data_IF_423822362036
#
_entry.id   IF_423822362036
#
_cell.length_a   1.000
_cell.length_b   1.000
_cell.length_c   1.000
_cell.angle_alpha   90.00
_cell.angle_beta   90.00
_cell.angle_gamma   90.00
#
_symmetry.space_group_name_H-M   'P 1'
#
loop_
_entity.id
_entity.type
_entity.pdbx_description
1 polymer ?
#
# COMPACT_ATOMS: atom_id res chain seq x y z
N UNK A 1 -21.35 -34.83 -1.90
CA UNK A 1 -20.27 -33.56 -0.93
C UNK A 1 -20.47 -33.16 -0.22
N UNK A 2 -19.68 -33.64 1.20
CA UNK A 2 -19.61 -33.39 2.59
C UNK A 2 -19.01 -31.71 2.79
N UNK A 3 -20.00 -31.37 3.33
CA UNK A 3 -19.75 -30.05 3.70
C UNK A 3 -18.77 -29.55 5.23
N UNK A 4 -17.68 -30.82 5.36
CA UNK A 4 -17.19 -30.66 6.58
C UNK A 4 -15.52 -29.38 6.55
N UNK A 5 -16.24 -28.28 5.66
CA UNK A 5 -14.78 -27.11 5.53
C UNK A 5 -15.09 -26.29 6.60
N UNK A 6 -16.34 -25.96 7.65
CA UNK A 6 -16.67 -24.87 8.22
C UNK A 6 -16.13 -24.24 9.07
N UNK A 7 -14.94 -25.66 9.70
CA UNK A 7 -14.46 -25.29 11.07
C UNK A 7 -13.01 -25.24 11.46
N UNK A 8 -12.52 -24.34 10.04
CA UNK A 8 -11.15 -23.54 10.14
C UNK A 8 -10.89 -22.96 10.98
N UNK A 9 -10.00 -23.12 11.59
CA UNK A 9 -9.15 -21.96 12.90
C UNK A 9 -8.35 -21.05 11.93
N UNK A 10 -9.05 -19.78 12.38
CA UNK A 10 -8.19 -18.74 11.34
C UNK A 10 -7.48 -17.58 12.15
N UNK A 11 -6.24 -17.28 12.02
CA UNK A 11 -5.70 -16.29 12.99
C UNK A 11 -6.88 -15.35 12.87
N UNK A 12 -6.85 -14.42 14.44
CA UNK A 12 -7.38 -13.39 14.42
C UNK A 12 -6.80 -12.53 13.72
N UNK A 13 -7.56 -11.67 12.95
CA UNK A 13 -7.38 -10.52 11.66
C UNK A 13 -6.70 -9.46 12.33
N UNK A 14 -7.59 -9.39 13.63
CA UNK A 14 -7.23 -8.09 14.51
C UNK A 14 -6.19 -7.88 15.80
N UNK A 15 -5.62 -9.14 16.11
CA UNK A 15 -4.13 -9.57 16.64
C UNK A 15 -3.02 -10.26 15.70
N UNK A 16 -3.57 -10.27 14.96
CA UNK A 16 -3.28 -11.10 13.78
C UNK A 16 -2.12 -12.47 14.35
N UNK A 17 -3.41 -13.05 15.02
CA UNK A 17 -2.68 -14.29 15.59
C UNK A 17 -2.36 -14.30 17.53
N UNK A 18 -2.06 -13.02 17.52
CA UNK A 18 -1.16 -12.98 18.90
C UNK A 18 -2.19 -13.01 20.14
N UNK A 19 -3.67 -12.63 20.32
CA UNK A 19 -4.37 -12.77 21.06
C UNK A 19 -4.35 -11.48 22.11
N UNK A 20 -3.86 -10.61 22.29
CA UNK A 20 -3.47 -9.40 22.44
C UNK A 20 -3.06 -8.32 21.98
N UNK A 21 -3.82 -6.88 22.01
CA UNK A 21 -3.06 -5.54 21.32
C UNK A 21 -3.26 -4.35 22.31
N UNK A 22 -2.74 -3.62 21.94
CA UNK A 22 -2.34 -2.38 22.21
C UNK A 22 -3.57 -1.44 21.89
N UNK A 23 -3.68 -0.73 23.11
CA UNK A 23 -5.35 0.38 22.91
C UNK A 23 -4.45 1.51 22.37
N UNK A 24 -3.38 1.74 22.81
CA UNK A 24 -2.27 2.92 22.54
C UNK A 24 -1.05 2.81 21.72
N UNK A 25 -1.29 3.05 20.83
CA UNK A 25 -0.17 2.85 19.40
C UNK A 25 1.49 3.75 20.23
N UNK A 26 1.24 5.03 20.73
CA UNK A 26 1.99 5.21 21.98
C UNK A 26 3.41 4.71 22.68
N UNK A 27 2.74 3.47 22.86
CA UNK A 27 3.21 2.31 23.99
C UNK A 27 4.23 1.49 23.10
N UNK A 28 5.56 1.52 23.29
CA UNK A 28 6.13 0.99 22.57
C UNK A 28 5.98 -0.56 22.86
N UNK A 29 5.86 -1.66 22.27
CA UNK A 29 6.14 -3.55 22.91
C UNK A 29 7.25 -3.28 24.00
N UNK A 30 7.66 -3.79 24.65
CA UNK A 30 9.05 -4.16 25.47
C UNK A 30 9.12 -5.56 25.49
N UNK A 31 8.27 -6.09 24.56
CA UNK A 31 8.37 -7.69 24.61
C UNK A 31 8.35 -7.79 23.39
N UNK A 32 8.57 -9.01 22.81
CA UNK A 32 8.56 -10.15 21.44
C UNK A 32 7.16 -9.82 21.14
N UNK A 33 6.82 -9.66 19.57
CA UNK A 33 5.08 -9.63 19.22
C UNK A 33 4.32 -10.17 19.73
N UNK A 34 5.30 -11.23 19.50
CA UNK A 34 3.59 -12.96 20.28
C UNK A 34 3.86 -13.09 21.87
N UNK A 35 4.65 -12.08 22.57
CA UNK A 35 4.60 -12.52 23.98
C UNK A 35 3.76 -10.86 24.98
N UNK A 36 2.81 -11.16 25.44
CA UNK A 36 1.90 -10.21 26.12
C UNK A 36 3.12 -9.48 27.17
N UNK A 37 2.66 -7.92 26.61
CA UNK A 37 3.64 -6.50 27.46
C UNK A 37 2.28 -6.60 28.57
N UNK A 38 3.03 -5.34 29.90
CA UNK A 38 1.77 -5.19 30.78
C UNK A 38 1.18 -4.16 29.97
N UNK A 39 1.13 -3.71 28.73
CA UNK A 39 0.10 -2.83 28.58
C UNK A 39 -0.78 -3.03 27.75
N UNK A 40 -0.75 -4.78 27.45
CA UNK A 40 -1.63 -5.50 26.35
C UNK A 40 -2.48 -5.91 26.91
N UNK A 41 -3.85 -5.55 26.24
CA UNK A 41 -5.03 -5.99 26.45
C UNK A 41 -5.35 -7.42 25.96
N UNK A 42 -6.56 -8.03 26.39
CA UNK A 42 -6.38 -9.11 25.37
C UNK A 42 -7.49 -9.09 24.10
N UNK A 43 -7.70 -9.11 23.17
CA UNK A 43 -7.98 -9.17 21.93
C UNK A 43 -9.68 -9.31 22.13
N UNK A 44 -10.50 -8.32 22.33
CA UNK A 44 -11.62 -8.67 22.49
C UNK A 44 -12.55 -9.80 21.21
N UNK A 45 -12.04 -9.44 20.07
CA UNK A 45 -12.46 -10.57 19.09
C UNK A 45 -12.55 -11.89 19.19
N UNK A 46 -11.15 -12.59 19.57
CA UNK A 46 -10.84 -13.46 19.91
C UNK A 46 -10.68 -13.75 21.22
N UNK A 47 -10.77 -13.38 21.99
CA UNK A 47 -10.61 -13.30 23.88
C UNK A 47 -9.45 -13.72 24.22
N UNK A 48 -8.67 -13.48 23.44
CA UNK A 48 -7.50 -13.72 24.27
C UNK A 48 -6.61 -15.01 23.10
N UNK A 49 -7.28 -16.03 22.78
CA UNK A 49 -6.80 -17.25 21.75
C UNK A 49 -6.07 -16.90 20.75
N UNK A 50 -5.84 -15.93 20.46
CA UNK A 50 -5.26 -15.77 18.58
C UNK A 50 -6.34 -15.92 17.48
N UNK A 51 -6.91 -16.93 17.67
CA UNK A 51 -7.71 -17.56 17.18
C UNK A 51 -9.05 -17.35 16.59
N UNK A 52 -9.55 -17.52 15.39
CA UNK A 52 -11.19 -17.28 15.76
C UNK A 52 -11.49 -18.28 15.31
N UNK A 53 -12.81 -18.72 15.46
CA UNK A 53 -13.58 -20.66 14.71
C UNK A 53 -15.16 -20.46 13.94
N UNK A 54 -15.37 -20.29 13.23
CA UNK A 54 -16.77 -20.13 12.43
C UNK A 54 -16.99 -18.61 12.06
N UNK A 55 -15.82 -17.95 12.08
CA UNK A 55 -16.09 -16.93 12.31
C UNK A 55 -15.66 -16.30 11.09
N UNK A 56 -15.82 -14.76 10.18
CA UNK A 56 -15.00 -14.42 9.17
C UNK A 56 -14.75 -13.08 9.29
N UNK A 57 -13.67 -12.41 8.86
CA UNK A 57 -13.27 -11.07 8.75
C UNK A 57 -14.64 -9.55 8.29
N UNK A 58 -15.03 -8.95 9.15
CA UNK A 58 -16.41 -8.30 8.79
C UNK A 58 -15.97 -7.40 7.02
N UNK A 59 -16.86 -7.76 6.41
CA UNK A 59 -16.53 -7.29 4.85
C UNK A 59 -16.49 -5.29 4.81
N UNK A 60 -17.35 -5.28 5.67
CA UNK A 60 -18.30 -3.92 5.94
C UNK A 60 -16.98 -2.92 6.84
N UNK A 61 -16.34 -3.36 7.63
CA UNK A 61 -15.37 -2.47 8.05
C UNK A 61 -14.22 -3.24 8.36
N UNK A 62 -14.19 -4.34 7.51
CA UNK A 62 -12.71 -4.83 7.26
C UNK A 62 -11.81 -4.92 8.79
N UNK A 63 -11.99 -5.85 9.49
CA UNK A 63 -11.89 -6.33 10.47
C UNK A 63 -11.67 -5.17 11.19
N UNK A 64 -12.16 -3.74 11.30
CA UNK A 64 -11.74 -2.95 12.52
C UNK A 64 -13.17 -3.08 13.53
N UNK A 65 -14.25 -2.67 13.39
CA UNK A 65 -15.50 -3.48 14.06
C UNK A 65 -15.92 -1.98 14.26
N UNK A 66 -15.62 -0.59 13.02
CA UNK A 66 -16.05 0.16 13.08
C UNK A 66 -16.16 1.34 12.28
N UNK A 67 -16.91 1.75 11.42
CA UNK A 67 -16.58 2.99 10.59
C UNK A 67 -16.14 4.07 10.81
N UNK A 68 -16.25 4.74 9.70
CA UNK A 68 -15.48 6.18 9.72
C UNK A 68 -16.37 6.95 8.76
N UNK A 69 -17.67 7.28 8.59
CA UNK A 69 -18.46 8.08 7.37
C UNK A 69 -18.60 9.45 7.78
N UNK A 70 -17.57 9.84 8.68
CA UNK A 70 -17.61 11.64 8.68
C UNK A 70 -16.83 11.88 8.01
N UNK A 71 -17.07 13.92 7.49
CA UNK A 71 -16.34 14.42 6.65
C UNK A 71 -14.93 14.52 7.32
N UNK A 72 -14.82 14.52 8.88
CA UNK A 72 -13.79 15.56 9.54
C UNK A 72 -12.64 13.42 9.04
N UNK A 73 -11.03 14.30 9.23
CA UNK A 73 -10.49 13.46 8.94
C UNK A 73 -9.90 12.67 9.74
N UNK A 74 -9.94 11.17 9.51
CA UNK A 74 -9.15 10.10 11.03
C UNK A 74 -8.13 10.81 11.56
N UNK A 75 -8.26 11.48 12.67
CA UNK A 75 -7.05 11.70 13.64
C UNK A 75 -6.00 10.64 14.13
N UNK A 76 -7.01 9.78 14.61
CA UNK A 76 -5.80 8.63 15.03
C UNK A 76 -5.24 7.84 14.11
N UNK A 77 -4.66 6.69 14.57
CA UNK A 77 -4.04 5.34 13.44
C UNK A 77 -5.79 4.47 13.19
N UNK A 78 -5.19 3.85 12.12
CA UNK A 78 -6.67 2.98 11.69
C UNK A 78 -7.10 1.85 12.48
N UNK A 79 -6.52 1.36 14.01
CA UNK A 79 -6.74 0.33 14.57
C UNK A 79 -7.34 1.08 15.85
N UNK A 80 -7.29 2.52 15.89
CA UNK A 80 -8.17 2.99 17.16
C UNK A 80 -8.92 3.58 16.87
N UNK A 81 -10.10 3.66 17.26
CA UNK A 81 -11.63 4.97 17.09
C UNK A 81 -11.11 6.45 17.53
N UNK A 82 -11.48 6.78 16.62
CA UNK A 82 -11.48 8.24 16.87
C UNK A 82 -13.01 8.48 16.91
N UNK A 83 -13.23 9.50 17.88
CA UNK A 83 -14.41 10.13 18.63
C UNK A 83 -16.03 10.11 17.50
N UNK A 84 -15.48 10.36 15.87
CA UNK A 84 -16.41 10.15 15.07
C UNK A 84 -16.46 9.21 14.74
N UNK A 85 -16.18 7.96 14.62
CA UNK A 85 -15.97 6.50 13.96
C UNK A 85 -17.55 6.11 15.18
N UNK A 86 -18.67 5.46 13.97
CA UNK A 86 -19.74 4.64 14.44
C UNK A 86 -19.07 3.24 14.56
N UNK A 87 -19.75 2.37 15.64
CA UNK A 87 -19.84 1.65 15.43
C UNK A 87 -20.61 0.41 14.22
N UNK A 88 -19.55 -0.28 13.90
CA UNK A 88 -20.33 -1.22 12.45
C UNK A 88 -21.20 -1.90 12.99
N UNK A 89 -22.41 -1.34 11.94
CA UNK A 89 -23.64 -1.99 12.76
C UNK A 89 -23.90 -3.90 12.09
N UNK A 90 -22.88 -4.48 11.36
CA UNK A 90 -22.78 -5.79 11.12
C UNK A 90 -22.41 -6.75 12.04
N UNK A 91 -20.84 -6.33 12.53
CA UNK A 91 -19.98 -7.22 13.29
C UNK A 91 -20.09 -6.24 15.19
N UNK A 92 -20.87 -5.23 15.18
CA UNK A 92 -20.86 -4.56 16.51
C UNK A 92 -19.68 -4.92 17.17
N UNK A 93 -18.81 -3.90 16.43
CA UNK A 93 -17.19 -3.49 17.74
C UNK A 93 -16.19 -4.95 17.24
N UNK A 94 -17.05 -6.09 17.19
CA UNK A 94 -16.10 -7.25 17.01
C UNK A 94 -15.27 -7.44 15.53
N UNK A 95 -15.71 -6.70 14.56
CA UNK A 95 -14.77 -7.05 13.30
C UNK A 95 -14.72 -8.13 12.55
N UNK A 96 -15.53 -9.10 13.67
CA UNK A 96 -16.06 -10.73 12.48
C UNK A 96 -17.31 -10.87 12.50
N UNK A 97 -17.65 -11.22 11.47
CA UNK A 97 -19.04 -11.80 11.55
C UNK A 97 -18.98 -13.41 11.03
N UNK A 98 -19.88 -14.15 11.90
CA UNK A 98 -20.24 -15.66 11.57
C UNK A 98 -20.44 -15.98 10.02
N UNK A 99 -19.85 -17.18 9.98
CA UNK A 99 -19.72 -17.68 8.33
C UNK A 99 -20.93 -17.45 7.89
N UNK A 100 -22.11 -17.64 8.47
CA UNK A 100 -23.96 -18.09 8.07
C UNK A 100 -23.83 -16.59 8.03
N UNK A 101 -23.47 -15.40 8.23
CA UNK A 101 -23.55 -14.20 7.86
C UNK A 101 -24.21 -14.00 7.07
N UNK A 102 -26.03 -14.19 6.32
CA UNK A 102 -26.06 -13.61 4.75
C UNK A 102 -26.41 -12.16 5.36
N UNK A 103 -25.47 -11.73 4.20
CA UNK A 103 -25.73 -9.67 4.15
C UNK A 103 -26.85 -9.90 4.11
N UNK A 104 -28.04 -9.15 5.15
CA UNK A 104 -29.50 -8.94 5.26
C UNK A 104 -29.32 -7.55 3.68
N UNK A 105 -28.97 -8.25 2.44
CA UNK A 105 -29.48 -6.99 1.26
C UNK A 105 -30.94 -6.73 1.06
N UNK A 106 -31.79 -5.86 2.04
CA UNK A 106 -32.57 -4.98 1.93
C UNK A 106 -32.87 -3.91 2.98
N UNK A 107 -33.10 -2.77 2.84
CA UNK A 107 -34.21 -2.02 2.78
C UNK A 107 -33.94 -0.60 3.39
N UNK A 108 -34.21 0.64 1.98
CA UNK A 108 -34.57 1.66 2.59
C UNK A 108 -35.62 1.80 4.13
N UNK A 109 -35.62 1.87 5.03
CA UNK A 109 -35.71 2.05 6.59
C UNK A 109 -35.85 3.36 7.08
N UNK A 110 -36.53 4.31 6.72
CA UNK A 110 -37.07 5.29 7.64
C UNK A 110 -36.79 5.24 9.03
N UNK A 111 -35.75 6.30 9.24
CA UNK A 111 -35.85 6.80 11.28
C UNK A 111 -37.18 6.53 11.69
N UNK A 112 -36.91 5.90 12.80
CA UNK A 112 -38.44 6.09 13.77
C UNK A 112 -37.07 5.83 14.79
N UNK A 113 -37.12 6.97 16.09
CA UNK A 113 -36.71 6.96 17.09
C UNK A 113 -37.49 6.25 18.22
N UNK A 114 -36.73 5.56 18.91
CA UNK A 114 -37.23 5.25 20.21
C UNK A 114 -35.94 4.63 21.09
N UNK A 115 -36.25 5.21 22.12
CA UNK A 115 -35.63 5.21 23.74
C UNK A 115 -35.72 3.84 24.24
N UNK A 116 -34.40 3.01 24.90
CA UNK A 116 -34.56 2.55 25.95
C UNK A 116 -33.24 2.16 26.50
N UNK A 117 -33.53 2.91 27.91
CA UNK A 117 -33.39 2.75 28.77
C UNK A 117 -32.67 1.29 29.54
N UNK A 118 -31.45 1.49 30.23
CA UNK A 118 -30.83 0.54 31.44
C UNK A 118 -31.26 -0.56 31.76
N UNK A 119 -30.57 -1.34 31.76
CA UNK A 119 -30.56 -2.63 32.77
C UNK A 119 -29.40 -3.04 33.57
N UNK A 120 -28.86 -2.93 34.52
CA UNK A 120 -27.51 -3.70 35.21
C UNK A 120 -27.78 -5.21 35.09
N UNK A 121 -26.65 -5.94 34.60
CA UNK A 121 -26.45 -7.22 35.70
C UNK A 121 -24.99 -7.54 35.86
N UNK A 122 -24.67 -7.98 37.01
CA UNK A 122 -23.43 -8.79 37.46
C UNK A 122 -23.82 -9.81 38.35
N UNK A 123 -22.89 -10.95 38.93
CA UNK A 123 -21.96 -11.46 38.56
C UNK A 123 -21.96 -12.91 38.80
N UNK A 124 -21.14 -13.42 38.67
CA UNK A 124 -20.69 -15.15 39.29
C UNK A 124 -19.33 -15.29 38.72
N UNK A 125 -18.78 -16.03 39.68
CA UNK A 125 -16.89 -16.60 39.92
C UNK A 125 -16.95 -17.97 39.12
N UNK A 126 -15.79 -18.31 38.92
CA UNK A 126 -14.66 -19.42 39.19
C UNK A 126 -14.13 -20.41 38.58
N UNK A 127 -12.45 -20.22 38.46
CA UNK A 127 -11.86 -21.25 38.16
C UNK A 127 -11.25 -22.06 36.68
N UNK A 128 -10.23 -21.82 36.25
CA UNK A 128 -9.35 -22.93 37.05
C UNK A 128 -7.49 -22.56 35.94
N UNK A 129 -6.53 -23.04 36.63
CA UNK A 129 -5.22 -23.27 36.03
C UNK A 129 -4.90 -24.25 35.22
N UNK A 130 -3.77 -24.04 34.12
CA UNK A 130 -2.37 -25.34 34.35
C UNK A 130 -2.20 -25.20 33.26
N UNK A 131 -0.58 -25.17 34.20
CA UNK A 131 0.83 -24.53 33.29
C UNK A 131 1.26 -25.43 32.74
N UNK A 132 1.53 -25.73 31.33
CA UNK A 132 2.61 -26.44 31.04
C UNK A 132 3.70 -25.90 30.25
N UNK A 133 5.08 -26.54 31.01
CA UNK A 133 6.20 -25.99 30.59
C UNK A 133 6.80 -26.74 29.20
N UNK A 134 7.15 -25.83 28.12
CA UNK A 134 8.04 -26.06 27.23
C UNK A 134 9.37 -25.32 27.47
N UNK A 135 10.56 -26.37 27.09
CA UNK A 135 11.40 -26.16 26.98
C UNK A 135 12.14 -25.47 25.54
N UNK A 136 13.21 -24.48 25.70
CA UNK A 136 13.58 -22.94 25.05
C UNK A 136 14.44 -23.88 23.63
N UNK A 137 14.33 -23.73 22.86
CA UNK A 137 15.45 -23.76 21.41
C UNK A 137 15.64 -22.55 21.13
N UNK A 138 17.05 -22.49 21.05
CA UNK A 138 18.11 -20.56 20.38
C UNK A 138 17.60 -20.91 19.13
N UNK A 139 16.89 -19.82 18.75
CA UNK A 139 16.86 -18.87 17.27
C UNK A 139 17.33 -17.68 17.06
N UNK A 140 18.27 -17.84 15.97
CA UNK A 140 19.33 -16.77 15.75
C UNK A 140 17.73 -15.46 15.15
N UNK A 141 19.18 -14.28 14.84
CA UNK A 141 18.50 -12.98 15.43
C UNK A 141 17.97 -12.32 13.93
N UNK A 142 16.68 -11.89 13.89
CA UNK A 142 15.99 -11.98 12.67
C UNK A 142 16.14 -10.19 12.74
N UNK A 143 16.71 -9.17 11.99
CA UNK A 143 16.74 -7.84 11.93
C UNK A 143 15.24 -7.16 11.42
N UNK A 144 14.82 -6.59 11.99
CA UNK A 144 13.56 -6.13 11.75
C UNK A 144 13.92 -4.57 11.58
N UNK A 145 13.88 -4.05 10.14
CA UNK A 145 14.06 -3.01 9.70
C UNK A 145 13.04 -2.03 10.02
N UNK A 146 13.09 -1.12 11.20
CA UNK A 146 11.83 0.07 11.24
C UNK A 146 11.39 0.68 9.89
N UNK A 147 10.08 0.52 9.47
CA UNK A 147 9.00 1.11 8.22
C UNK A 147 8.66 1.89 8.71
N UNK A 148 8.48 3.23 8.79
CA UNK A 148 8.01 4.15 9.24
C UNK A 148 7.76 5.36 8.14
N UNK A 149 6.63 6.37 8.15
CA UNK A 149 6.11 7.39 7.64
C UNK A 149 7.18 7.94 7.69
N UNK A 150 7.85 9.16 6.70
CA UNK A 150 8.76 10.26 6.65
C UNK A 150 8.47 11.23 7.28
N UNK A 151 8.87 11.56 8.12
CA UNK A 151 8.13 12.46 9.30
C UNK A 151 9.09 14.02 8.44
N UNK A 152 9.77 14.36 7.56
CA UNK A 152 10.04 15.33 6.76
C UNK A 152 8.67 15.79 5.86
N UNK A 153 8.29 14.84 5.34
CA UNK A 153 7.12 15.13 4.47
C UNK A 153 5.53 14.41 4.82
N UNK A 154 5.61 14.11 5.99
CA UNK A 154 4.11 14.01 6.60
C UNK A 154 3.47 12.50 5.87
N UNK A 155 4.59 11.52 5.76
CA UNK A 155 4.15 10.62 4.29
C UNK A 155 3.28 10.98 2.88
N UNK A 156 3.86 12.29 2.96
CA UNK A 156 2.97 12.72 1.47
C UNK A 156 3.74 12.72 0.08
N UNK A 157 5.06 12.29 0.32
CA UNK A 157 6.66 12.29 -0.78
C UNK A 157 6.97 13.16 -0.84
N UNK A 158 6.60 14.71 -1.01
CA UNK A 158 6.84 15.83 -1.20
C UNK A 158 6.88 17.03 0.07
N UNK A 159 7.80 17.87 -0.68
CA UNK A 159 7.84 19.07 0.21
C UNK A 159 7.75 20.13 -0.09
N UNK A 160 7.60 21.46 0.78
CA UNK A 160 7.41 22.65 -0.19
C UNK A 160 8.22 23.45 0.69
N UNK A 161 9.33 24.15 0.11
CA UNK A 161 10.61 25.04 0.46
C UNK A 161 9.66 26.72 0.21
N UNK A 162 8.83 26.86 -0.12
CA UNK A 162 8.76 28.14 -1.16
C UNK A 162 6.76 28.49 0.05
N UNK A 163 7.11 29.79 0.10
CA UNK A 163 5.73 30.44 1.15
C UNK A 163 4.77 30.65 0.49
N UNK A 164 4.92 30.37 -0.79
CA UNK A 164 3.70 30.10 -1.80
C UNK A 164 3.02 29.00 -1.43
N UNK A 165 1.70 29.97 -1.00
CA UNK A 165 0.10 29.00 -0.47
C UNK A 165 -0.15 27.80 -1.42
N UNK A 166 -0.32 27.12 -1.44
CA UNK A 166 -1.11 25.42 -2.03
C UNK A 166 -1.99 26.10 -2.91
N UNK A 167 -1.69 25.51 -4.09
CA UNK A 167 -2.89 25.54 -5.14
C UNK A 167 -3.61 24.40 -5.11
N UNK A 168 -3.23 23.21 -4.58
CA UNK A 168 -3.85 21.88 -4.66
C UNK A 168 -4.38 21.52 -3.47
N UNK A 169 -5.45 20.44 -3.42
CA UNK A 169 -6.16 19.78 -1.83
C UNK A 169 -5.01 19.32 -1.27
N UNK A 170 -5.06 18.92 -0.13
CA UNK A 170 -3.51 18.18 0.85
C UNK A 170 -3.55 16.87 0.33
N UNK A 171 -2.38 16.42 0.20
CA UNK A 171 -2.00 14.93 -0.33
C UNK A 171 -1.99 15.07 -1.77
N UNK A 172 -1.96 16.16 -2.69
CA UNK A 172 -1.45 16.45 -3.88
C UNK A 172 -0.65 17.31 -3.80
N UNK A 173 1.06 17.54 -4.62
CA UNK A 173 1.81 18.14 -5.06
C UNK A 173 1.38 19.25 -5.65
N UNK A 174 1.53 20.57 -5.45
CA UNK A 174 1.40 21.66 -6.25
C UNK A 174 2.54 21.87 -7.35
N UNK A 175 2.55 22.83 -7.89
CA UNK A 175 3.43 22.70 -8.81
C UNK A 175 4.91 23.68 -8.32
N UNK A 176 4.62 23.76 -7.16
CA UNK A 176 6.39 24.79 -6.20
C UNK A 176 6.68 23.24 -5.24
N UNK A 177 5.77 22.47 -5.32
CA UNK A 177 6.40 21.01 -4.34
C UNK A 177 7.20 20.48 -5.13
N UNK A 178 8.36 20.32 -4.40
CA UNK A 178 9.76 19.12 -4.92
C UNK A 178 9.65 17.71 -4.16
N UNK A 179 9.78 16.84 -4.56
CA UNK A 179 9.85 15.04 -4.41
C UNK A 179 11.06 15.79 -2.73
N UNK A 180 10.43 14.96 -1.74
CA UNK A 180 11.15 14.57 -0.30
C UNK A 180 12.48 13.56 -0.98
N UNK A 181 13.64 14.87 -0.43
CA UNK A 181 15.01 13.98 -0.45
C UNK A 181 15.07 12.77 0.47
N UNK A 182 14.51 12.72 1.54
CA UNK A 182 14.48 11.91 2.91
C UNK A 182 13.95 10.23 1.90
N UNK A 183 13.06 10.23 1.45
CA UNK A 183 12.21 9.23 1.18
C UNK A 183 11.72 9.24 -0.62
N UNK A 184 12.75 9.81 -1.28
CA UNK A 184 12.73 9.90 -2.44
C UNK A 184 11.06 9.84 -3.12
N UNK A 185 10.15 10.52 -2.88
CA UNK A 185 8.76 10.40 -2.82
C UNK A 185 8.11 9.58 -2.59
N UNK A 186 8.58 8.19 -1.97
CA UNK A 186 7.61 7.44 -1.40
C UNK A 186 6.73 7.37 -0.21
N UNK A 187 7.19 8.91 0.34
CA UNK A 187 6.43 9.00 1.70
C UNK A 187 6.56 7.98 3.12
N UNK A 188 7.64 6.97 2.83
CA UNK A 188 8.08 6.29 3.54
C UNK A 188 9.56 6.20 3.69
N UNK A 189 10.13 6.28 4.95
CA UNK A 189 11.53 5.49 5.11
C UNK A 189 11.66 4.10 5.88
N UNK A 190 12.68 3.23 5.39
CA UNK A 190 13.17 2.20 5.91
C UNK A 190 14.76 2.56 6.62
N UNK A 191 14.86 1.56 8.09
CA UNK A 191 15.75 1.39 8.55
C UNK A 191 16.29 3.00 8.87
N UNK A 192 15.90 4.65 8.77
CA UNK A 192 15.94 5.94 9.54
C UNK A 192 14.93 6.10 10.70
N UNK A 193 15.27 6.84 11.26
CA UNK A 193 14.79 7.32 12.65
C UNK A 193 14.90 9.11 12.78
N UNK A 194 13.48 9.70 12.65
CA UNK A 194 13.59 10.90 13.17
C UNK A 194 14.76 11.76 13.81
N UNK A 195 15.48 12.36 13.56
CA UNK A 195 16.38 13.47 14.34
C UNK A 195 16.01 13.91 15.39
N UNK A 196 16.20 13.70 16.60
CA UNK A 196 15.23 14.32 17.48
C UNK A 196 16.21 15.81 18.17
N UNK A 197 16.98 15.91 17.54
CA UNK A 197 18.09 17.15 17.79
C UNK A 197 17.17 18.53 16.87
N UNK A 198 16.42 18.40 16.33
CA UNK A 198 16.13 18.94 15.48
C UNK A 198 14.52 18.83 14.93
N UNK A 199 13.76 17.87 15.88
CA UNK A 199 12.26 17.65 15.43
C UNK A 199 11.88 17.20 14.19
N UNK A 200 12.91 16.78 13.80
CA UNK A 200 12.88 15.71 11.90
C UNK A 200 12.80 17.25 11.33
N UNK A 201 12.93 18.50 11.96
CA UNK A 201 13.39 19.59 10.00
C UNK A 201 14.57 19.70 9.73
N UNK A 202 15.90 18.91 10.02
CA UNK A 202 16.60 18.84 9.36
C UNK A 202 17.75 20.21 9.51
N UNK A 203 16.76 21.42 10.10
CA UNK A 203 17.88 22.76 10.64
C UNK A 203 16.93 23.00 12.48
N UNK A 204 18.03 23.82 12.75
CA UNK A 204 17.69 24.56 13.88
C UNK A 204 18.20 25.91 14.29
N UNK A 205 18.15 26.82 15.08
CA UNK A 205 18.21 27.85 15.51
C UNK A 205 19.29 27.43 16.74
N UNK A 206 20.70 28.28 16.42
CA UNK A 206 21.38 28.41 17.65
C UNK A 206 20.95 29.08 18.93
N UNK A 207 21.12 28.33 20.57
CA UNK A 207 20.67 28.62 21.24
C UNK A 207 21.00 30.26 21.98
N UNK A 208 21.47 30.71 21.15
CA UNK A 208 23.11 31.80 21.14
C UNK A 208 22.30 32.90 20.56
N UNK A 209 21.15 32.37 19.19
CA UNK A 209 20.64 33.32 17.88
C UNK A 209 19.90 33.98 18.66
N UNK A 210 19.71 35.63 18.10
CA UNK A 210 19.38 36.66 19.21
C UNK A 210 18.15 36.53 17.94
N UNK A 211 17.76 36.03 17.32
CA UNK A 211 16.48 35.53 16.09
C UNK A 211 15.92 34.73 16.52
N UNK A 212 14.66 34.66 16.68
CA UNK A 212 13.50 33.73 16.73
C UNK A 212 12.98 33.10 15.65
N UNK A 213 12.49 31.86 15.89
CA UNK A 213 12.23 31.63 14.50
C UNK A 213 10.34 31.77 13.86
N UNK A 214 10.59 33.29 13.45
CA UNK A 214 9.46 33.73 13.04
C UNK A 214 8.96 33.44 11.85
N UNK A 215 9.34 32.21 10.82
CA UNK A 215 8.36 32.05 9.92
C UNK A 215 7.24 30.71 9.74
N UNK A 216 5.95 31.40 9.01
CA UNK A 216 4.99 30.64 8.88
C UNK A 216 4.67 29.51 8.17
N UNK A 217 4.61 28.36 7.84
CA UNK A 217 4.85 27.46 8.69
C UNK A 217 6.06 27.45 9.59
N UNK A 218 6.15 26.96 10.60
CA UNK A 218 6.85 26.72 11.28
C UNK A 218 8.05 25.93 11.20
N UNK A 219 7.39 25.04 10.08
CA UNK A 219 8.24 23.72 8.85
C UNK A 219 9.11 24.24 8.15
N UNK A 220 9.09 25.81 7.88
CA UNK A 220 10.53 26.19 6.82
C UNK A 220 11.36 26.57 7.47
N UNK A 221 12.19 27.03 6.57
CA UNK A 221 13.50 27.46 7.16
C UNK A 221 13.71 28.76 6.82
N UNK A 222 13.70 29.33 8.13
CA UNK A 222 14.71 30.99 8.09
C UNK A 222 15.70 31.55 7.24
N UNK A 223 15.91 32.24 7.33
CA UNK A 223 17.71 33.04 6.96
C UNK A 223 18.70 32.38 8.13
N UNK A 224 18.32 32.26 9.17
CA UNK A 224 18.99 32.22 10.62
C UNK A 224 19.08 30.56 10.89
N UNK A 225 18.50 29.98 10.14
CA UNK A 225 17.83 28.49 10.67
C UNK A 225 20.01 27.63 9.55
N UNK A 226 20.40 27.16 10.68
CA UNK A 226 21.70 26.30 10.42
C UNK A 226 21.37 25.01 10.28
N UNK A 227 21.89 24.36 9.27
CA UNK A 227 21.94 22.62 9.59
C UNK A 227 21.89 21.57 10.12
N UNK A 228 21.36 20.89 10.55
CA UNK A 228 21.54 20.43 11.78
C UNK A 228 22.52 19.34 11.84
N UNK A 229 23.56 19.46 12.85
CA UNK A 229 24.26 18.97 12.86
C UNK A 229 24.62 17.18 12.88
N UNK A 230 23.90 17.04 13.58
CA UNK A 230 23.19 15.59 13.74
C UNK A 230 23.06 14.94 12.46
N UNK A 231 22.43 15.34 11.55
CA UNK A 231 21.56 14.63 10.76
C UNK A 231 21.74 15.50 9.50
N UNK A 232 22.64 16.24 9.30
CA UNK A 232 23.64 17.58 8.38
C UNK A 232 22.40 18.22 6.97
N UNK A 233 21.31 18.38 7.91
CA UNK A 233 20.20 18.87 7.10
C UNK A 233 19.13 18.13 7.18
N UNK A 234 19.62 16.66 7.09
CA UNK A 234 17.98 15.40 6.12
C UNK A 234 17.27 15.41 7.25
N UNK A 235 16.74 16.15 8.39
CA UNK A 235 16.20 15.77 9.23
C UNK A 235 15.99 14.67 9.67
N UNK A 236 16.58 13.41 9.31
CA UNK A 236 16.24 11.96 9.40
C UNK A 236 17.72 11.20 9.94
N UNK A 237 17.92 10.08 10.72
CA UNK A 237 19.48 9.79 11.01
C UNK A 237 19.26 8.14 10.89
N UNK A 238 20.24 7.54 10.03
CA UNK A 238 20.44 5.97 9.78
C UNK A 238 21.15 5.65 11.27
N UNK A 239 20.47 5.21 12.18
CA UNK A 239 20.83 4.48 13.49
C UNK A 239 22.38 3.15 13.41
N UNK A 240 22.24 2.93 12.20
CA UNK A 240 23.58 2.17 11.84
C UNK A 240 24.99 2.62 11.76
N UNK A 241 24.39 4.15 10.88
CA UNK A 241 25.43 5.29 10.69
C UNK A 241 26.09 6.37 12.18
N UNK A 242 25.21 6.50 12.49
CA UNK A 242 24.63 7.67 13.87
C UNK A 242 25.92 7.01 14.58
N UNK A 243 26.65 6.28 15.32
CA UNK A 243 27.58 5.99 16.08
C UNK A 243 28.89 6.60 15.57
N UNK A 244 29.27 6.84 14.63
CA UNK A 244 29.97 7.70 13.77
C UNK A 244 30.34 8.73 13.12
N UNK A 245 28.98 9.55 12.95
CA UNK A 245 28.75 10.76 12.73
C UNK A 245 28.27 11.91 14.03
N UNK A 246 27.87 10.91 15.01
CA UNK A 246 28.09 11.54 16.77
C UNK A 246 29.50 11.73 17.10
N UNK A 247 30.28 11.13 17.22
CA UNK A 247 31.89 11.66 17.07
C UNK A 247 32.25 12.75 16.59
N UNK A 248 32.46 12.54 15.17
CA UNK A 248 32.41 13.65 14.40
C UNK A 248 32.05 15.04 15.02
N UNK A 249 30.79 15.08 14.71
CA UNK A 249 29.89 16.13 15.63
C UNK A 249 30.66 16.87 16.45
N UNK A 250 30.89 16.20 17.95
CA UNK A 250 31.55 16.75 19.33
C UNK A 250 32.49 16.78 18.63
N UNK A 251 33.78 16.77 17.80
CA UNK A 251 35.03 16.85 17.16
C UNK A 251 34.88 18.23 16.44
N UNK A 252 33.78 18.19 15.47
CA UNK A 252 33.87 19.28 14.52
C UNK A 252 33.61 20.88 16.03
N UNK A 253 32.47 20.71 16.99
CA UNK A 253 32.05 21.78 17.64
C UNK A 253 33.51 22.14 18.43
N UNK A 254 34.25 21.13 18.91
CA UNK A 254 35.73 21.71 19.65
C UNK A 254 36.59 22.41 18.63
N UNK A 255 36.97 22.41 17.19
CA UNK A 255 37.85 22.96 16.35
C UNK A 255 37.39 24.65 16.03
N UNK A 256 36.20 24.99 16.17
CA UNK A 256 35.72 26.43 15.86
C UNK A 256 35.97 27.33 16.95
N UNK A 257 36.91 27.14 17.86
CA UNK A 257 37.21 28.09 19.16
C UNK A 257 38.84 28.06 19.18
N UNK A 258 39.30 27.25 18.48
CA UNK A 258 40.99 27.41 18.77
C UNK A 258 41.46 28.14 17.37
N UNK A 259 41.03 28.92 16.66
CA UNK A 259 42.46 29.59 15.95
C UNK A 259 42.08 31.25 16.02
N UNK A 260 42.81 31.90 17.72
CA UNK A 260 43.91 32.86 17.96
C UNK A 260 44.20 32.83 18.90
N UNK A 261 45.36 32.25 19.40
CA UNK A 261 46.23 32.62 20.15
C UNK A 261 47.59 32.31 19.67
N UNK A 262 48.52 33.63 19.56
CA UNK A 262 50.04 33.27 19.24
C UNK A 262 50.41 32.82 20.13
N UNK A 263 51.88 31.56 19.96
CA UNK A 263 52.63 30.94 20.93
C UNK A 263 53.47 31.53 21.40
N UNK A 264 53.28 31.68 22.90
CA UNK A 264 54.84 32.60 23.80
C UNK A 264 56.16 31.91 23.80
N UNK A 265 57.24 32.00 23.37
CA UNK A 265 58.25 31.18 23.40
C UNK A 265 58.82 31.02 24.79
N UNK A 266 58.61 29.52 25.04
CA UNK A 266 59.34 29.16 26.11
C UNK A 266 59.96 27.75 25.70
N UNK A 267 61.47 28.50 26.31
CA UNK A 267 62.80 27.22 25.62
C UNK A 267 62.46 26.30 26.78
N UNK A 268 61.87 25.00 26.29
CA UNK A 268 62.32 23.90 26.54
C UNK A 268 63.64 23.12 26.12
N UNK A 269 64.18 23.15 27.81
CA UNK A 269 65.62 22.66 27.79
C UNK A 269 65.46 20.60 27.66
N UNK A 270 65.59 20.18 26.44
CA UNK A 270 65.32 18.73 26.55
C UNK A 270 67.00 18.42 26.81
N UNK A 271 67.28 18.21 27.93
CA UNK A 271 68.48 17.10 28.61
C UNK A 271 68.44 15.76 28.08
N UNK A 272 69.32 15.24 27.07
CA UNK A 272 69.47 14.10 26.26
C UNK A 272 69.92 13.25 27.61
N UNK A 273 69.65 12.21 28.57
CA UNK A 273 70.12 11.28 28.87
C UNK A 273 70.21 10.02 27.96
N UNK A 274 71.30 9.39 27.95
CA UNK A 274 71.91 7.95 27.31
C UNK A 274 70.70 6.96 27.43
N UNK A 275 70.15 6.79 25.93
CA UNK A 275 69.16 5.20 25.87
C UNK A 275 69.37 4.20 26.64
N UNK A 276 69.53 3.73 27.81
CA UNK A 276 69.42 2.12 28.04
C UNK A 276 69.03 1.08 27.70
N UNK A 277 69.90 0.16 27.38
CA UNK A 277 69.72 -0.64 26.75
C UNK A 277 68.27 -1.79 26.80
N UNK A 278 67.84 -1.84 27.51
CA UNK A 278 66.15 -2.22 27.60
C UNK A 278 64.76 -1.70 26.93
N UNK A 279 65.02 -0.52 26.91
CA UNK A 279 63.54 0.07 25.60
C UNK A 279 64.20 0.05 24.46
N UNK A 280 65.17 -0.64 23.69
CA UNK A 280 64.89 -0.86 22.52
C UNK A 280 64.61 -2.42 22.11
N UNK A 281 64.59 -3.09 22.81
CA UNK A 281 63.90 -4.66 23.13
C UNK A 281 62.46 -4.57 22.85
N UNK A 282 61.72 -3.46 24.03
CA UNK A 282 60.16 -3.32 23.91
C UNK A 282 59.82 -2.64 22.36
N UNK A 283 60.76 -1.91 21.89
CA UNK A 283 60.16 -1.29 20.44
C UNK A 283 60.02 -2.27 19.67
N UNK A 284 61.10 -3.19 19.70
CA UNK A 284 60.88 -4.18 18.20
C UNK A 284 60.18 -5.37 18.63
N UNK A 285 59.78 -5.47 19.58
CA UNK A 285 58.43 -6.47 19.80
C UNK A 285 57.34 -6.04 19.51
N UNK A 286 57.24 -4.44 19.73
CA UNK A 286 55.91 -3.81 19.12
C UNK A 286 55.93 -3.83 17.92
N UNK A 287 57.16 -3.54 16.88
CA UNK A 287 56.88 -3.21 15.83
C UNK A 287 56.91 -4.42 14.81
N UNK A 288 57.24 -5.55 15.83
CA UNK A 288 56.34 -6.95 14.88
C UNK A 288 55.30 -7.59 15.19
N UNK A 289 54.86 -7.09 16.31
CA UNK A 289 52.77 -7.14 16.34
C UNK A 289 51.98 -5.80 15.61
N UNK A 290 52.41 -5.29 15.12
CA UNK A 290 51.99 -4.20 14.16
C UNK A 290 52.12 -4.80 12.25
N UNK A 291 53.21 -5.46 12.10
CA UNK A 291 52.71 -6.21 10.83
C UNK A 291 52.40 -7.35 10.75
N UNK A 292 52.58 -8.28 12.40
CA UNK A 292 51.80 -9.60 11.99
C UNK A 292 50.21 -8.54 11.92
N UNK A 293 49.54 -8.31 12.77
CA UNK A 293 48.01 -7.41 12.49
C UNK A 293 47.91 -6.70 11.17
N UNK A 294 48.91 -6.21 10.68
CA UNK A 294 48.70 -5.85 9.07
C UNK A 294 48.98 -6.79 8.11
N UNK A 295 49.16 -8.22 8.26
CA UNK A 295 49.28 -8.82 7.52
C UNK A 295 48.18 -10.02 7.94
N UNK A 296 47.38 -9.48 8.88
CA UNK A 296 45.67 -10.73 9.47
C UNK A 296 45.00 -9.71 8.40
N UNK A 297 45.47 -8.07 8.64
CA UNK A 297 44.20 -7.26 7.66
C UNK A 297 44.49 -7.43 6.50
N UNK A 298 45.58 -7.76 5.33
CA UNK A 298 45.43 -7.76 4.50
C UNK A 298 44.54 -9.36 3.93
N UNK A 299 44.94 -10.12 4.98
CA UNK A 299 44.12 -11.68 5.00
C UNK A 299 43.00 -11.21 4.85
N UNK A 300 42.47 -10.60 5.94
CA UNK A 300 40.57 -10.49 6.05
C UNK A 300 40.43 -9.46 4.83
N UNK A 301 41.13 -9.20 4.34
CA UNK A 301 40.47 -8.09 3.01
C UNK A 301 40.51 -8.78 1.82
N UNK A 302 41.22 -10.13 2.05
CA UNK A 302 41.44 -11.11 0.45
C UNK A 302 40.07 -11.58 0.38
N UNK A 303 39.56 -12.46 1.99
CA UNK A 303 38.40 -13.46 2.12
C UNK A 303 37.58 -12.36 2.15
N UNK A 304 37.62 -11.02 2.45
CA UNK A 304 35.76 -10.88 2.17
C UNK A 304 35.77 -10.28 0.45
N UNK A 305 37.07 -10.05 -0.24
CA UNK A 305 36.74 -10.25 -1.65
C UNK A 305 36.03 -11.05 -2.32
N UNK A 306 36.77 -12.47 -1.83
CA UNK A 306 36.48 -13.49 -2.42
C UNK A 306 34.62 -14.18 -1.86
N UNK A 307 34.38 -13.65 -0.57
CA UNK A 307 32.89 -13.72 -0.45
C UNK A 307 32.05 -12.51 -1.24
N UNK A 308 32.76 -11.62 -1.90
CA UNK A 308 31.68 -11.05 -2.20
C UNK A 308 31.78 -11.25 -4.06
N UNK A 309 32.87 -12.07 -4.64
CA UNK A 309 32.74 -12.44 -6.10
C UNK A 309 31.89 -13.69 -5.52
N UNK A 310 31.65 -14.35 -5.26
CA UNK A 310 30.94 -15.53 -4.56
C UNK A 310 29.47 -15.20 -4.29
N UNK A 311 29.53 -14.03 -3.97
CA UNK A 311 27.77 -14.03 -4.22
C UNK A 311 27.26 -13.06 -5.28
N UNK A 312 28.55 -12.40 -6.00
CA UNK A 312 28.19 -12.03 -7.76
C UNK A 312 27.70 -12.84 -8.24
N UNK A 313 28.88 -14.19 -8.39
CA UNK A 313 28.53 -15.28 -9.14
C UNK A 313 27.28 -16.33 -9.05
N UNK A 314 26.54 -16.47 -7.30
CA UNK A 314 25.17 -16.81 -7.26
C UNK A 314 24.11 -16.08 -7.13
N UNK A 315 24.57 -14.84 -7.78
CA UNK A 315 23.62 -13.92 -8.41
C UNK A 315 23.08 -13.94 -9.86
N UNK A 316 24.51 -13.94 -10.59
CA UNK A 316 24.09 -14.22 -11.77
C UNK A 316 23.39 -15.51 -11.78
N UNK A 317 23.62 -16.54 -11.36
CA UNK A 317 23.60 -17.95 -11.52
C UNK A 317 22.14 -18.23 -10.90
N UNK A 318 20.99 -16.91 -10.43
CA UNK A 318 19.81 -17.16 -9.60
C UNK A 318 19.07 -16.39 -11.00
N UNK A 319 20.05 -14.92 -12.08
CA UNK A 319 19.29 -14.43 -12.41
C UNK A 319 19.16 -15.15 -14.17
N UNK A 320 20.80 -15.80 -14.32
CA UNK A 320 20.26 -17.21 -15.26
C UNK A 320 19.23 -17.90 -15.39
N UNK A 321 19.18 -18.64 -14.40
CA UNK A 321 18.10 -19.20 -13.81
C UNK A 321 16.31 -19.14 -13.98
N UNK A 322 16.95 -18.14 -13.18
CA UNK A 322 15.34 -17.00 -13.26
C UNK A 322 14.63 -16.62 -14.98
N UNK A 323 15.66 -16.29 -15.63
CA UNK A 323 15.57 -16.69 -17.35
C UNK A 323 14.61 -17.23 -17.87
N UNK A 324 15.75 -19.06 -17.82
CA UNK A 324 15.29 -20.16 -18.41
C UNK A 324 13.71 -20.60 -17.97
N UNK A 325 13.27 -20.31 -16.49
CA UNK A 325 12.48 -20.37 -16.29
C UNK A 325 11.14 -19.48 -16.82
N UNK A 326 11.15 -17.94 -16.81
CA UNK A 326 10.24 -17.27 -17.83
C UNK A 326 10.33 -17.60 -19.10
N UNK A 327 11.32 -18.01 -19.81
CA UNK A 327 11.24 -19.07 -21.03
C UNK A 327 10.81 -20.35 -21.42
N UNK A 328 11.00 -21.25 -20.49
CA UNK A 328 10.27 -22.31 -20.21
C UNK A 328 8.26 -21.94 -20.24
N UNK A 329 7.88 -21.20 -19.66
CA UNK A 329 6.78 -20.97 -19.09
C UNK A 329 6.17 -20.30 -20.44
N UNK A 330 7.14 -19.39 -21.06
CA UNK A 330 6.75 -18.66 -22.43
C UNK A 330 5.91 -20.27 -23.38
N UNK A 331 7.07 -21.21 -23.08
CA UNK A 331 6.60 -22.15 -24.71
C UNK A 331 5.47 -22.85 -23.91
N UNK A 332 5.06 -22.91 -22.81
CA UNK A 332 4.27 -23.82 -22.69
C UNK A 332 2.97 -22.64 -22.47
N UNK A 333 2.89 -21.81 -22.98
CA UNK A 333 2.08 -21.21 -23.00
C UNK A 333 1.59 -20.67 -24.54
N UNK A 334 2.71 -20.76 -25.27
CA UNK A 334 2.68 -20.61 -26.86
C UNK A 334 1.75 -22.36 -27.29
N UNK A 335 2.27 -23.22 -26.39
CA UNK A 335 1.52 -24.28 -26.87
C UNK A 335 -0.19 -24.22 -26.39
N UNK A 336 -0.39 -23.50 -25.32
CA UNK A 336 -1.88 -23.93 -24.85
C UNK A 336 -2.28 -23.00 -25.65
N UNK A 337 -2.02 -21.52 -26.47
CA UNK A 337 -2.81 -20.52 -27.43
C UNK A 337 -2.66 -21.31 -28.50
N UNK A 338 -1.74 -22.29 -28.91
CA UNK A 338 -1.97 -23.58 -29.77
C UNK A 338 -3.49 -24.40 -30.27
N UNK A 339 -3.22 -24.77 -29.17
CA UNK A 339 -4.62 -25.84 -28.72
C UNK A 339 -5.63 -25.57 -28.79
N UNK A 340 -5.94 -23.94 -27.99
CA UNK A 340 -7.27 -23.05 -28.26
C UNK A 340 -7.37 -22.81 -29.81
N UNK A 341 -6.20 -22.23 -30.22
CA UNK A 341 -6.35 -21.76 -31.78
C UNK A 341 -6.98 -23.02 -32.77
N UNK A 342 -6.21 -24.16 -32.48
CA UNK A 342 -6.93 -25.54 -32.67
C UNK A 342 -8.49 -26.14 -33.10
N UNK A 343 -8.37 -25.76 -31.59
CA UNK A 343 -9.80 -25.93 -31.13
C UNK A 343 -11.22 -24.93 -31.45
N UNK A 344 -10.80 -23.81 -32.34
CA UNK A 344 -11.83 -22.92 -32.75
C UNK A 344 -11.63 -23.41 -33.99
N UNK A 345 -10.51 -23.45 -34.50
CA UNK A 345 -10.82 -24.13 -36.15
C UNK A 345 -11.68 -25.39 -36.58
N UNK A 346 -11.21 -26.41 -35.11
CA UNK A 346 -12.24 -27.32 -35.28
C UNK A 346 -13.92 -27.00 -34.87
N UNK A 347 -14.33 -26.15 -34.49
CA UNK A 347 -15.71 -25.56 -33.82
C UNK A 347 -15.97 -24.53 -35.36
N UNK A 348 -15.22 -23.76 -36.16
CA UNK A 348 -15.78 -23.19 -36.95
C UNK A 348 -15.81 -24.24 -38.09
N UNK A 349 -14.78 -25.25 -38.65
CA UNK A 349 -15.21 -26.02 -39.11
C UNK A 349 -16.66 -26.87 -39.44
N UNK A 350 -17.16 -27.47 -37.76
CA UNK A 350 -18.28 -28.19 -37.54
C UNK A 350 -19.48 -26.91 -37.65
N UNK A 351 -19.34 -25.70 -37.84
CA UNK A 351 -20.24 -25.09 -37.54
C UNK A 351 -20.37 -24.76 -39.31
N UNK A 352 -19.49 -24.79 -39.89
CA UNK A 352 -19.67 -24.79 -41.66
C UNK A 352 -20.30 -25.78 -42.19
N UNK A 353 -20.34 -27.03 -41.47
CA UNK A 353 -21.01 -28.26 -41.99
C UNK A 353 -22.53 -28.19 -41.31
N UNK A 354 -22.68 -27.68 -40.08
CA UNK A 354 -24.33 -27.50 -39.80
C UNK A 354 -25.07 -26.41 -40.93
N UNK A 355 -24.39 -25.59 -41.24
CA UNK A 355 -24.61 -24.21 -41.89
C UNK A 355 -24.79 -25.11 -43.31
N UNK A 356 -24.33 -26.05 -43.93
CA UNK A 356 -24.10 -26.32 -45.41
C UNK A 356 -25.42 -27.67 -45.49
N UNK A 357 -25.81 -28.19 -43.97
CA UNK A 357 -26.57 -29.28 -44.11
C UNK A 357 -27.91 -28.29 -43.97
N UNK A 358 -28.01 -27.28 -43.33
CA UNK A 358 -29.62 -26.42 -43.39
C UNK A 358 -29.96 -26.00 -44.29
N UNK A 359 -28.98 -25.76 -45.40
CA UNK A 359 -29.02 -24.92 -46.53
C UNK A 359 -29.70 -25.95 -47.48
N UNK A 360 -28.58 -27.31 -47.88
CA UNK A 360 -29.25 -28.32 -48.37
C UNK A 360 -31.03 -28.65 -48.20
N UNK A 361 -31.50 -28.66 -46.46
CA UNK A 361 -32.61 -28.89 -46.20
C UNK A 361 -33.53 -27.90 -46.85
N UNK A 362 -33.25 -26.86 -46.74
CA UNK A 362 -34.11 -25.74 -47.00
C UNK A 362 -33.91 -25.54 -48.74
N UNK A 363 -33.26 -26.11 -49.48
CA UNK A 363 -33.14 -26.48 -51.15
C UNK A 363 -34.48 -27.60 -51.27
N UNK A 364 -34.56 -28.83 -50.24
CA UNK A 364 -35.33 -29.31 -50.48
C UNK A 364 -36.54 -29.13 -50.25
N UNK A 365 -36.94 -28.04 -49.37
CA UNK A 365 -38.40 -27.50 -48.64
C UNK A 365 -39.14 -27.19 -50.36
N UNK A 366 -37.81 -26.01 -50.61
CA UNK A 366 -38.42 -25.53 -51.82
C UNK A 366 -38.76 -26.31 -53.27
N UNK A 367 -37.97 -27.44 -53.53
CA UNK A 367 -38.27 -28.21 -54.67
C UNK A 367 -39.80 -28.86 -54.03
N UNK A 368 -40.02 -29.50 -52.84
CA UNK A 368 -41.40 -29.99 -52.71
C UNK A 368 -42.49 -28.77 -52.79
N UNK A 369 -42.16 -27.64 -52.71
CA UNK A 369 -42.92 -26.31 -53.24
C UNK A 369 -43.56 -25.93 -55.10
N UNK A 370 -42.38 -26.68 -55.64
CA UNK A 370 -42.77 -26.07 -56.66
C UNK A 370 -43.25 -27.70 -57.66
N UNK A 371 -43.95 -28.63 -56.68
CA UNK A 371 -44.69 -29.30 -57.67
C UNK A 371 -46.33 -29.04 -57.90
N UNK A 372 -45.91 -28.90 -59.47
CA UNK A 372 -47.49 -28.25 -60.22
C UNK A 372 -48.66 -29.04 -59.89
N UNK A 373 -49.42 -27.79 -58.93
CA UNK A 373 -50.51 -28.63 -58.85
C UNK A 373 -51.61 -27.93 -59.96
N UNK A 374 -52.20 -28.74 -60.32
CA UNK A 374 -53.05 -28.66 -61.69
C UNK A 374 -54.50 -28.33 -61.06
N UNK A 375 -55.26 -27.03 -61.86
CA UNK A 375 -56.46 -26.37 -61.83
C UNK A 375 -57.00 -26.21 -60.17
N UNK A 376 -57.72 -25.08 -60.20
CA UNK A 376 -59.14 -24.43 -61.19
C UNK A 376 -59.20 -22.95 -60.81
N UNK A 377 -59.88 -22.58 -62.02
CA UNK A 377 -60.24 -20.75 -61.93
C UNK A 377 -61.50 -20.49 -61.13
N UNK A 378 -61.94 -20.12 -60.39
CA UNK A 378 -63.06 -19.00 -59.63
C UNK A 378 -62.77 -17.38 -59.35
N UNK A 379 -63.88 -16.83 -59.60
CA UNK A 379 -64.40 -15.57 -59.22
C UNK A 379 -64.02 -14.88 -58.51
N UNK A 380 -64.03 -13.17 -58.36
CA UNK A 380 -63.80 -12.03 -57.43
C UNK A 380 -65.19 -12.11 -57.15
N UNK A 381 -65.01 -11.76 -55.57
CA UNK A 381 -66.14 -10.61 -54.65
C UNK A 381 -65.26 -9.88 -53.93
N UNK A 382 -65.89 -9.03 -53.38
CA UNK A 382 -65.36 -7.78 -52.78
C UNK A 382 -66.12 -7.90 -51.37
N UNK A 383 -65.18 -7.77 -50.63
CA UNK A 383 -65.74 -7.04 -48.67
C UNK A 383 -65.03 -6.33 -48.39
N UNK A 384 -64.95 -5.24 -48.09
CA UNK A 384 -64.78 -4.55 -46.56
C UNK A 384 -64.69 -4.56 -44.88
N UNK A 385 -63.90 -4.18 -44.57
CA UNK A 385 -63.90 -3.64 -43.17
C UNK A 385 -63.18 -5.07 -41.78
N UNK A 386 -62.78 -5.07 -40.94
CA UNK A 386 -61.81 -3.34 -40.83
C UNK A 386 -60.34 -4.03 -39.90
N UNK A 387 -59.48 -2.77 -39.88
CA UNK A 387 -57.99 -2.73 -39.09
C UNK A 387 -58.47 -3.31 -37.65
N UNK A 388 -57.75 -4.40 -37.64
CA UNK A 388 -57.50 -5.33 -36.66
C UNK A 388 -55.73 -4.99 -36.29
N UNK A 389 -55.70 -3.86 -34.66
CA UNK A 389 -54.21 -3.36 -34.78
C UNK A 389 -53.22 -4.86 -33.73
N UNK A 390 -52.21 -4.83 -34.44
CA UNK A 390 -51.62 -5.97 -33.55
C UNK A 390 -51.09 -5.39 -31.81
N UNK A 391 -51.76 -6.64 -31.06
CA UNK A 391 -51.55 -6.27 -29.34
C UNK A 391 -49.94 -6.50 -29.62
N UNK A 392 -49.14 -5.50 -29.33
CA UNK A 392 -47.41 -5.70 -29.03
C UNK A 392 -47.35 -6.13 -27.47
N UNK A 393 -46.27 -7.32 -27.46
CA UNK A 393 -46.53 -7.54 -25.81
C UNK A 393 -45.61 -6.53 -24.77
N UNK A 394 -46.15 -6.23 -23.94
CA UNK A 394 -45.52 -5.10 -22.25
C UNK A 394 -43.97 -4.93 -22.88
N UNK A 395 -43.34 -4.20 -23.75
CA UNK A 395 -42.16 -3.85 -23.43
C UNK A 395 -42.22 -2.55 -23.27
N UNK A 396 -41.39 -2.18 -22.30
CA UNK A 396 -40.95 -0.98 -21.35
C UNK A 396 -41.28 0.07 -22.01
N UNK A 397 -41.94 1.11 -21.70
CA UNK A 397 -41.57 2.12 -22.63
C UNK A 397 -40.75 3.18 -22.81
N UNK A 398 -39.83 2.88 -23.68
CA UNK A 398 -38.52 3.60 -24.65
C UNK A 398 -39.00 4.85 -24.74
N UNK A 399 -38.75 5.56 -23.92
CA UNK A 399 -39.01 7.45 -24.19
C UNK A 399 -37.51 7.82 -25.11
N UNK A 400 -38.45 7.95 -25.72
CA UNK A 400 -37.71 8.56 -27.07
C UNK A 400 -36.26 9.46 -26.76
N UNK A 401 -35.27 7.86 -26.54
CA UNK A 401 -33.98 8.85 -26.27
C UNK A 401 -33.41 9.54 -27.45
N UNK A 402 -32.84 11.04 -27.67
CA UNK A 402 -32.23 11.01 -28.79
C UNK A 402 -30.41 11.55 -28.09
N UNK A 403 -29.48 11.34 -29.24
CA UNK A 403 -28.23 11.30 -29.18
C UNK A 403 -27.66 12.23 -28.32
N UNK A 404 -26.74 12.68 -27.56
CA UNK A 404 -26.81 13.96 -26.60
C UNK A 404 -25.66 14.96 -27.90
N UNK A 405 -26.28 15.63 -28.11
CA UNK A 405 -25.34 16.36 -29.56
C UNK A 405 -24.21 16.98 -29.36
N UNK A 406 -24.00 17.34 -27.27
CA UNK A 406 -23.12 17.72 -26.81
C UNK A 406 -21.71 17.23 -26.58
N UNK A 407 -21.65 15.62 -27.01
CA UNK A 407 -20.78 14.53 -26.62
C UNK A 407 -20.59 13.73 -27.72
N UNK A 408 -22.12 14.05 -28.66
CA UNK A 408 -22.34 13.11 -29.59
C UNK A 408 -22.40 11.37 -29.60
N UNK A 409 -23.15 11.38 -28.46
CA UNK A 409 -23.30 9.98 -28.21
C UNK A 409 -22.44 9.41 -27.03
N UNK A 410 -21.10 10.21 -26.92
CA UNK A 410 -20.36 9.05 -25.91
C UNK A 410 -20.28 9.57 -24.83
N UNK A 411 -21.16 9.91 -24.32
CA UNK A 411 -21.63 10.86 -22.78
C UNK A 411 -19.82 11.12 -22.14
N UNK A 412 -18.85 11.51 -22.49
CA UNK A 412 -17.95 12.46 -22.06
C UNK A 412 -17.17 13.12 -23.46
N UNK A 413 -16.44 14.59 -23.07
CA UNK A 413 -15.74 15.08 -23.55
C UNK A 413 -14.86 15.78 -23.07
N UNK A 414 -13.77 16.05 -23.60
CA UNK A 414 -12.41 16.97 -23.33
C UNK A 414 -12.99 18.90 -22.48
N UNK A 415 -12.25 19.19 -21.51
CA UNK A 415 -12.70 20.26 -21.43
C UNK A 415 -12.27 21.68 -22.77
N UNK A 416 -12.91 22.36 -22.35
CA UNK A 416 -12.05 23.38 -24.22
C UNK A 416 -10.67 23.50 -23.90
N UNK A 417 -10.18 23.75 -23.14
CA UNK A 417 -8.43 24.26 -22.77
C UNK A 417 -7.70 23.07 -22.88
N UNK A 418 -7.75 21.85 -23.26
CA UNK A 418 -7.22 20.94 -22.92
C UNK A 418 -6.52 20.77 -24.43
N UNK A 419 -5.15 21.56 -24.61
CA UNK A 419 -4.23 21.56 -25.53
C UNK A 419 -3.86 20.04 -25.88
N UNK A 420 -4.48 19.08 -25.38
CA UNK A 420 -3.35 17.30 -25.70
C UNK A 420 -4.98 16.94 -26.43
N UNK A 421 -4.37 16.42 -27.82
CA UNK A 421 -5.38 15.39 -28.67
C UNK A 421 -5.89 14.13 -28.02
N UNK A 422 -6.63 13.49 -28.52
CA UNK A 422 -7.49 12.09 -27.67
C UNK A 422 -6.65 11.65 -27.87
N UNK A 423 -5.50 10.45 -27.19
CA UNK A 423 -4.96 9.72 -28.31
C UNK A 423 -5.86 7.63 -27.69
N UNK A 424 -6.93 8.06 -27.33
CA UNK A 424 -7.51 6.83 -27.57
C UNK A 424 -8.44 6.77 -28.37
N UNK A 425 -9.21 5.55 -28.60
CA UNK A 425 -10.21 5.32 -29.60
C UNK A 425 -11.50 5.94 -29.55
N UNK A 426 -12.38 6.55 -30.31
CA UNK A 426 -13.51 7.32 -29.94
C UNK A 426 -14.76 6.62 -28.51
N UNK A 427 -14.35 5.57 -28.43
CA UNK A 427 -15.52 5.36 -27.40
C UNK A 427 -14.72 4.75 -26.04
N UNK A 428 -13.21 5.70 -25.82
CA UNK A 428 -12.87 5.01 -24.62
C UNK A 428 -12.47 6.41 -23.92
N UNK A 429 -13.02 6.03 -22.66
CA UNK A 429 -12.76 7.57 -21.08
C UNK A 429 -11.02 7.65 -21.48
N UNK A 430 -10.44 8.91 -21.70
CA UNK A 430 -8.86 8.83 -20.98
C UNK A 430 -9.00 9.97 -19.73
N UNK A 431 -7.93 10.11 -18.92
CA UNK A 431 -8.21 10.65 -17.78
C UNK A 431 -8.54 12.27 -17.55
N UNK A 432 -8.75 12.70 -18.99
CA UNK A 432 -8.76 14.15 -18.88
C UNK A 432 -10.23 14.50 -19.40
N UNK A 433 -10.83 13.19 -19.53
CA UNK A 433 -12.58 13.41 -20.41
C UNK A 433 -13.54 13.67 -19.14
N UNK A 434 -14.12 14.15 -19.07
CA UNK A 434 -15.36 14.32 -17.94
C UNK A 434 -16.76 14.18 -18.36
N UNK A 435 -17.42 13.44 -17.94
CA UNK A 435 -19.14 13.51 -17.80
C UNK A 435 -19.69 14.89 -18.45
N UNK A 436 -20.48 14.52 -19.93
CA UNK A 436 -20.71 15.69 -20.42
C UNK A 436 -21.95 16.18 -19.85
N UNK A 437 -21.98 17.30 -19.29
CA UNK A 437 -23.16 17.85 -18.29
C UNK A 437 -24.69 17.89 -19.53
N UNK A 438 -24.65 17.89 -20.07
CA UNK A 438 -25.85 17.52 -20.60
C UNK A 438 -27.04 16.58 -20.42
N UNK A 439 -26.21 15.25 -20.71
CA UNK A 439 -26.69 14.23 -20.46
C UNK A 439 -25.85 12.96 -19.44
N UNK A 440 -25.39 13.97 -18.52
CA UNK A 440 -24.72 13.42 -17.21
C UNK A 440 -24.03 11.89 -17.17
N UNK A 441 -23.09 11.88 -18.37
CA UNK A 441 -22.19 10.10 -18.94
C UNK A 441 -23.42 9.41 -19.30
N UNK A 442 -24.63 9.77 -19.87
CA UNK A 442 -25.53 8.39 -20.40
C UNK A 442 -25.18 8.72 -21.99
N UNK A 443 -24.44 9.87 -22.48
CA UNK A 443 -24.35 10.05 -23.79
C UNK A 443 -26.20 9.89 -24.66
N UNK A 444 -26.97 9.57 -23.40
CA UNK A 444 -28.61 10.13 -24.52
C UNK A 444 -28.89 11.46 -23.61
N UNK A 445 -30.36 11.96 -24.01
CA UNK A 445 -31.40 13.09 -23.12
C UNK A 445 -32.59 12.49 -23.63
N UNK A 446 -33.10 12.41 -22.83
CA UNK A 446 -34.65 11.82 -22.70
C UNK A 446 -35.21 13.33 -23.65
N UNK A 447 -35.56 13.40 -24.71
CA UNK A 447 -36.62 13.76 -25.34
C UNK A 447 -37.83 14.80 -24.03
#
# INVERSE_FOLDING_TARGET
MSNNAMNAKQACPRCQGAGFIHINDEVKHDKARNAKCKNCKNCTTCQGTGTIVGKMPCPTCNVKGWLHDSVHPHDTSDNIRCFYCRTCPDCKETGVVDINFKKSTNTNTKQTNNTSKHSKSKPSKQMSVSSIDQKPIPTTPVENHLRGSCPVCSALGFVHESHIPHDKPSGKPCKYCSVCRVCAGAGIIVGKQACTHCSAKGWYHPPNSKFVHNVTPSTMRCFHCKDCPVCNGYGVIDPTKSKENYRNSIISQKTDHSLYSPPSKETINVQLTPPTHKNYQLSTQQYQKMLEKEQEKQQEQLLAQEHLQQRLEQTQAIQLMEQQMVQQQKLQQEQQIKQIQMQQMQQLQLQQQMQMQQMQMQQMQLYQLQQPVMYMPYTTTYATAPAVTPVMPYGYAAQAQSVCSSCQGLGFKHKKKSSKPHNQPANVRCDNCRDCKTCHGTGYVSL
#
